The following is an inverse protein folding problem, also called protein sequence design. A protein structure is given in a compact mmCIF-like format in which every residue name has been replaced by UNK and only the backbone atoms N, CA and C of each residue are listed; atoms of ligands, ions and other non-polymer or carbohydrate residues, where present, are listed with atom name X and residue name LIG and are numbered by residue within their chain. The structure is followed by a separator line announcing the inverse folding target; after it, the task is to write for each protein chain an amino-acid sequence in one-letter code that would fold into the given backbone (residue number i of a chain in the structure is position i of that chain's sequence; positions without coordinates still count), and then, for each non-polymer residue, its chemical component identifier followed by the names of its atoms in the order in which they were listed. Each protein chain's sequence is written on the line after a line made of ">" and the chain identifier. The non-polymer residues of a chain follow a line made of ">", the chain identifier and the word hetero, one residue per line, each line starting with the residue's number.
data_IF_915291034075
#
_entry.id   IF_915291034075
#
_cell.length_a   1.000
_cell.length_b   1.000
_cell.length_c   1.000
_cell.angle_alpha   90.00
_cell.angle_beta   90.00
_cell.angle_gamma   90.00
#
_symmetry.space_group_name_H-M   'P 1'
#
loop_
_entity.id
_entity.type
_entity.pdbx_description
1 polymer ?
#
# COMPACT_ATOMS: atom_id res chain seq x y z
N UNK A 1 30.76 13.85 45.95
CA UNK A 1 31.60 13.62 44.21
C UNK A 1 31.62 12.33 43.88
N UNK A 2 31.05 12.65 42.87
CA UNK A 2 31.50 11.01 41.87
C UNK A 2 30.92 11.36 40.15
N UNK A 3 32.18 12.13 39.43
CA UNK A 3 31.93 12.54 38.51
C UNK A 3 32.14 11.55 37.46
N UNK A 4 31.50 11.49 36.30
CA UNK A 4 32.12 11.38 34.59
C UNK A 4 32.90 10.08 34.46
N UNK A 5 31.81 9.23 34.06
CA UNK A 5 32.63 8.31 32.74
C UNK A 5 31.18 7.88 32.07
N UNK A 6 30.95 8.92 31.23
CA UNK A 6 30.29 8.38 29.67
C UNK A 6 30.76 9.17 28.59
N UNK A 7 32.10 9.21 28.55
CA UNK A 7 32.57 9.98 26.97
C UNK A 7 33.23 9.21 26.29
N UNK A 8 32.99 7.83 25.83
CA UNK A 8 34.21 7.38 25.03
C UNK A 8 33.74 6.22 23.91
N UNK A 9 32.78 6.15 23.71
CA UNK A 9 32.45 4.93 22.67
C UNK A 9 31.45 5.41 21.89
N UNK A 10 31.26 7.12 21.20
CA UNK A 10 30.66 7.61 20.42
C UNK A 10 31.81 7.77 18.73
N UNK A 11 32.76 8.16 19.05
CA UNK A 11 33.79 8.72 18.12
C UNK A 11 34.17 7.27 16.96
N UNK A 12 34.02 6.00 17.59
CA UNK A 12 34.37 4.89 16.68
C UNK A 12 33.62 4.54 15.42
N UNK A 13 32.23 5.02 15.52
CA UNK A 13 31.26 4.44 14.35
C UNK A 13 31.15 5.31 13.56
N UNK A 14 31.61 6.81 13.70
CA UNK A 14 31.80 7.36 12.32
C UNK A 14 32.69 7.70 11.14
N UNK A 15 33.69 7.01 11.62
CA UNK A 15 34.56 6.66 10.80
C UNK A 15 34.22 5.75 9.84
N UNK A 16 33.96 4.75 10.48
CA UNK A 16 33.11 3.24 9.85
C UNK A 16 32.42 3.60 8.56
N UNK A 17 31.47 4.56 8.64
CA UNK A 17 30.39 4.93 7.48
C UNK A 17 30.81 5.32 5.80
N UNK A 18 31.87 6.16 6.09
CA UNK A 18 32.22 7.50 5.04
C UNK A 18 33.28 6.33 4.11
N UNK A 19 33.75 5.25 4.24
CA UNK A 19 34.55 4.69 3.30
C UNK A 19 33.61 3.69 2.37
N UNK A 20 32.56 3.16 2.94
CA UNK A 20 31.56 2.45 1.94
C UNK A 20 31.03 3.01 0.83
N UNK A 21 30.93 4.42 0.94
CA UNK A 21 30.04 5.00 -0.11
C UNK A 21 30.93 5.63 -1.63
N UNK A 22 32.64 5.13 -1.59
CA UNK A 22 32.94 5.41 -2.66
C UNK A 22 33.18 4.59 -4.41
N UNK A 23 32.54 2.71 -4.16
CA UNK A 23 32.89 2.45 -5.00
C UNK A 23 31.47 1.76 -5.91
N UNK A 24 30.90 2.52 -6.69
CA UNK A 24 29.58 1.83 -7.62
C UNK A 24 28.89 2.91 -8.61
N UNK A 25 29.88 3.37 -9.05
CA UNK A 25 29.31 4.14 -10.40
C UNK A 25 29.99 3.30 -11.75
N UNK A 26 29.17 2.32 -12.10
CA UNK A 26 30.02 2.21 -13.71
C UNK A 26 28.56 1.16 -14.13
N UNK A 27 28.16 1.58 -15.40
CA UNK A 27 27.12 0.81 -16.46
C UNK A 27 25.88 0.63 -16.12
N UNK A 28 24.72 0.84 -16.87
CA UNK A 28 25.20 0.48 -18.62
C UNK A 28 24.04 1.15 -19.07
N UNK A 29 23.98 2.07 -20.05
CA UNK A 29 23.05 2.31 -20.97
C UNK A 29 22.46 0.96 -21.78
N UNK A 30 21.47 1.02 -22.56
CA UNK A 30 20.66 -0.11 -23.13
C UNK A 30 19.14 0.56 -23.38
N UNK A 31 18.72 1.41 -23.72
CA UNK A 31 17.86 1.96 -24.63
C UNK A 31 17.49 0.92 -26.19
N UNK A 32 17.04 -0.24 -25.90
CA UNK A 32 16.34 -0.60 -27.25
C UNK A 32 14.62 -0.16 -27.55
N UNK A 33 14.57 1.06 -27.99
CA UNK A 33 13.43 1.21 -28.42
C UNK A 33 12.96 0.35 -29.72
N UNK A 34 12.06 -0.62 -29.44
CA UNK A 34 11.01 -1.33 -30.43
C UNK A 34 9.90 -0.83 -30.82
N UNK A 35 9.81 0.20 -31.74
CA UNK A 35 8.79 0.25 -32.38
C UNK A 35 7.85 -0.61 -32.97
N UNK A 36 6.15 -0.49 -32.44
CA UNK A 36 5.10 -1.34 -33.11
C UNK A 36 4.98 -0.78 -34.05
N UNK A 37 5.02 -2.00 -34.58
CA UNK A 37 4.20 -2.10 -36.23
C UNK A 37 2.97 -1.75 -36.33
N UNK A 38 2.32 -1.50 -37.15
CA UNK A 38 0.62 -1.42 -37.34
C UNK A 38 0.11 -2.66 -38.00
N UNK A 39 -0.69 -3.49 -36.61
CA UNK A 39 -1.26 -4.29 -37.10
C UNK A 39 -2.34 -4.12 -37.88
N UNK A 40 -2.54 -4.34 -39.08
CA UNK A 40 -3.65 -4.34 -39.49
C UNK A 40 -4.97 -5.20 -39.38
N UNK A 41 -5.96 -4.76 -38.89
CA UNK A 41 -7.72 -4.97 -38.33
C UNK A 41 -8.02 -6.13 -39.15
N UNK A 42 -8.15 -6.99 -38.89
CA UNK A 42 -8.90 -8.27 -39.65
C UNK A 42 -10.85 -7.96 -39.55
N UNK A 43 -11.61 -7.60 -40.13
CA UNK A 43 -12.87 -7.20 -39.89
C UNK A 43 -13.67 -8.58 -39.77
N UNK A 44 -14.51 -8.93 -38.60
CA UNK A 44 -14.77 -10.28 -38.11
C UNK A 44 -16.40 -9.96 -38.90
N UNK A 45 -16.57 -10.99 -40.02
CA UNK A 45 -18.05 -11.42 -40.79
C UNK A 45 -18.62 -12.03 -39.31
N UNK A 46 -19.71 -10.95 -39.21
CA UNK A 46 -20.91 -12.12 -38.77
C UNK A 46 -20.92 -13.50 -38.62
N UNK A 47 -21.21 -13.78 -37.70
CA UNK A 47 -22.32 -15.14 -37.45
C UNK A 47 -22.72 -15.32 -36.04
N UNK A 48 -24.27 -14.74 -35.92
CA UNK A 48 -24.83 -14.90 -34.80
C UNK A 48 -25.27 -16.02 -34.17
N UNK A 49 -24.65 -16.15 -33.03
CA UNK A 49 -25.37 -17.63 -32.37
C UNK A 49 -26.09 -16.76 -31.20
N UNK A 50 -27.11 -17.34 -31.64
CA UNK A 50 -28.23 -16.82 -30.29
C UNK A 50 -27.72 -17.99 -29.28
N UNK A 51 -27.17 -17.70 -27.85
CA UNK A 51 -27.27 -18.20 -26.83
C UNK A 51 -28.29 -17.61 -25.85
N UNK A 52 -29.18 -18.13 -25.36
CA UNK A 52 -29.99 -17.58 -24.57
C UNK A 52 -29.59 -18.65 -23.35
N UNK A 53 -28.28 -18.16 -22.51
CA UNK A 53 -27.93 -18.06 -21.19
C UNK A 53 -28.28 -17.21 -20.25
N UNK A 54 -29.68 -17.39 -19.50
CA UNK A 54 -29.36 -16.33 -18.38
C UNK A 54 -28.35 -16.51 -17.32
N UNK A 55 -27.14 -16.55 -17.29
CA UNK A 55 -26.82 -15.64 -16.31
C UNK A 55 -26.85 -15.29 -15.29
N UNK A 56 -27.73 -15.26 -14.24
CA UNK A 56 -27.71 -14.38 -13.32
C UNK A 56 -26.38 -14.17 -12.41
N UNK A 57 -25.49 -13.27 -12.90
CA UNK A 57 -24.61 -12.73 -12.07
C UNK A 57 -25.26 -11.74 -11.23
N UNK A 58 -24.88 -12.67 -9.80
CA UNK A 58 -25.33 -11.69 -8.47
C UNK A 58 -23.85 -10.72 -8.26
N UNK A 59 -24.08 -9.61 -8.86
CA UNK A 59 -23.38 -8.30 -8.46
C UNK A 59 -23.51 -7.73 -7.08
N UNK A 60 -22.94 -8.40 -6.09
CA UNK A 60 -22.83 -7.95 -4.51
C UNK A 60 -22.68 -7.08 -4.84
N UNK A 61 -23.62 -6.10 -5.03
CA UNK A 61 -23.08 -4.17 -4.31
C UNK A 61 -22.53 -4.38 -3.42
N UNK A 62 -21.12 -3.96 -3.68
CA UNK A 62 -20.44 -3.15 -2.55
C UNK A 62 -21.03 -1.78 -2.12
N UNK A 63 -21.29 -1.43 -1.02
CA UNK A 63 -21.78 -0.34 -0.94
C UNK A 63 -20.54 0.48 -0.79
N UNK A 64 -19.81 1.90 -1.46
CA UNK A 64 -19.11 2.22 -0.84
C UNK A 64 -19.28 2.85 0.27
N UNK A 65 -17.89 2.78 1.20
CA UNK A 65 -17.60 3.00 2.26
C UNK A 65 -17.17 4.66 2.39
N UNK A 66 -18.46 5.16 3.05
CA UNK A 66 -18.15 6.40 3.28
C UNK A 66 -17.78 7.21 4.96
N UNK A 67 -16.67 8.04 4.20
CA UNK A 67 -15.68 8.88 5.11
C UNK A 67 -16.66 9.83 6.12
N UNK A 68 -17.03 9.34 7.65
CA UNK A 68 -16.95 10.09 8.13
C UNK A 68 -16.03 11.66 8.45
N UNK A 69 -17.36 12.74 8.11
CA UNK A 69 -16.53 14.21 8.35
C UNK A 69 -15.58 14.17 9.83
N UNK A 70 -15.58 13.34 11.13
CA UNK A 70 -15.49 14.13 11.94
C UNK A 70 -14.20 13.01 12.70
N UNK A 71 -13.19 12.28 13.13
CA UNK A 71 -12.87 11.35 13.48
C UNK A 71 -11.63 11.29 13.04
N UNK A 72 -10.59 10.22 13.39
CA UNK A 72 -9.91 9.53 12.72
C UNK A 72 -9.49 8.19 11.93
N UNK A 73 -9.69 7.75 11.06
CA UNK A 73 -9.87 6.64 10.38
C UNK A 73 -8.52 5.81 9.27
N UNK A 74 -8.65 4.94 9.86
CA UNK A 74 -7.60 3.77 8.88
C UNK A 74 -8.72 3.10 7.93
N UNK A 75 -8.32 3.69 6.54
CA UNK A 75 -9.34 2.63 5.42
C UNK A 75 -8.77 1.92 4.68
N UNK A 76 -8.63 0.55 4.52
CA UNK A 76 -7.96 -0.48 3.58
C UNK A 76 -8.92 -0.19 2.62
N UNK A 77 -8.68 -0.99 1.65
CA UNK A 77 -9.22 -0.94 -0.08
C UNK A 77 -8.44 -1.77 -1.08
N UNK A 78 -9.26 -3.30 -0.61
CA UNK A 78 -8.66 -4.26 -1.96
C UNK A 78 -9.35 -5.30 -1.32
N UNK A 79 -9.44 -5.92 -3.01
CA UNK A 79 -10.82 -6.74 -3.45
C UNK A 79 -10.69 -7.87 -2.77
N UNK A 80 -9.11 -8.74 -2.34
CA UNK A 80 -9.16 -9.92 -1.60
C UNK A 80 -9.27 -10.17 -0.57
N UNK A 81 -8.60 -10.85 -0.06
CA UNK A 81 -8.13 -11.30 1.86
C UNK A 81 -6.43 -10.70 1.77
N UNK A 82 -7.08 -9.44 3.11
CA UNK A 82 -5.62 -8.95 3.76
C UNK A 82 -5.64 -9.06 5.08
N UNK A 83 -4.39 -9.27 6.02
CA UNK A 83 -3.86 -9.08 6.91
C UNK A 83 -2.83 -7.83 7.13
N UNK A 84 -3.09 -7.31 8.52
CA UNK A 84 -2.33 -6.35 8.52
C UNK A 84 -2.76 -5.72 10.33
N UNK A 85 -1.75 -4.59 10.09
CA UNK A 85 -2.02 -3.50 11.86
C UNK A 85 -2.14 -2.45 11.78
N UNK A 86 -3.04 -1.97 12.39
CA UNK A 86 -2.89 -0.45 12.42
C UNK A 86 -3.15 0.34 14.07
N UNK A 87 -3.03 1.49 14.32
CA UNK A 87 -2.96 1.64 15.75
C UNK A 87 -2.28 3.58 15.98
N UNK A 88 -2.45 4.14 16.81
CA UNK A 88 -1.78 4.73 17.31
C UNK A 88 -1.00 5.22 18.49
N UNK A 89 0.38 6.10 18.26
CA UNK A 89 1.41 5.93 19.55
C UNK A 89 1.48 4.41 19.97
N UNK A 90 1.74 3.47 19.07
CA UNK A 90 2.60 2.56 19.24
C UNK A 90 1.11 1.22 19.84
N UNK A 91 -0.08 1.66 20.09
CA UNK A 91 -1.16 1.05 20.44
C UNK A 91 -1.52 -0.07 19.43
N UNK A 92 -1.16 -0.77 19.13
CA UNK A 92 -1.73 -1.63 17.69
C UNK A 92 -2.70 -2.61 17.66
N UNK A 93 -3.15 -2.80 17.32
CA UNK A 93 -4.44 -3.71 16.66
C UNK A 93 -4.39 -4.60 15.79
N UNK A 94 -4.23 -5.86 15.79
CA UNK A 94 -4.23 -7.10 14.41
C UNK A 94 -5.82 -7.29 13.85
N UNK A 95 -5.94 -6.89 12.49
CA UNK A 95 -6.92 -7.78 11.80
C UNK A 95 -6.27 -8.32 10.47
N UNK A 96 -7.53 -8.82 10.13
CA UNK A 96 -7.61 -9.86 9.12
C UNK A 96 -9.20 -9.66 8.27
N UNK A 97 -8.99 -9.39 6.68
CA UNK A 97 -10.36 -8.61 6.70
C UNK A 97 -10.17 -9.02 4.72
N UNK A 98 -11.13 -8.36 3.95
CA UNK A 98 -11.33 -8.32 2.77
C UNK A 98 -12.07 -7.25 2.24
N UNK A 99 -12.29 -6.79 1.42
CA UNK A 99 -12.76 -5.48 0.62
C UNK A 99 -12.32 -4.15 0.96
N UNK A 100 -13.06 -3.28 1.23
CA UNK A 100 -13.19 -1.97 1.67
C UNK A 100 -13.76 -1.83 3.00
N UNK A 101 -12.42 -1.50 3.96
CA UNK A 101 -12.69 -1.42 5.22
C UNK A 101 -12.27 -0.07 6.28
N UNK A 102 -13.02 0.19 7.12
CA UNK A 102 -12.93 1.62 8.06
C UNK A 102 -12.55 0.92 9.19
N UNK A 103 -11.31 1.42 9.87
CA UNK A 103 -11.31 1.09 11.32
C UNK A 103 -11.23 2.47 12.00
N UNK A 104 -11.81 2.90 13.05
CA UNK A 104 -11.63 4.35 13.28
C UNK A 104 -10.38 3.77 14.52
N UNK A 105 -9.74 4.92 15.08
CA UNK A 105 -9.03 5.20 16.08
C UNK A 105 -9.56 6.36 17.21
N UNK A 106 -9.05 6.14 18.18
CA UNK A 106 -9.19 7.37 18.97
C UNK A 106 -8.29 7.81 19.79
N UNK A 107 -8.04 9.34 19.72
CA UNK A 107 -6.87 10.50 20.57
C UNK A 107 -6.15 10.63 19.54
N UNK A 108 -4.55 11.32 20.08
CA UNK A 108 -3.94 11.99 18.99
C UNK A 108 -2.70 11.23 19.07
N UNK A 109 -1.85 11.69 18.02
CA UNK A 109 -0.45 10.91 17.86
C UNK A 109 0.00 10.56 16.82
N UNK A 110 0.95 10.06 16.41
CA UNK A 110 1.14 9.46 14.98
C UNK A 110 0.70 8.06 14.76
N UNK A 111 -0.36 7.78 13.61
CA UNK A 111 -1.28 6.57 13.31
C UNK A 111 -0.08 5.94 12.70
N UNK A 112 0.12 4.62 12.68
CA UNK A 112 0.62 3.96 12.00
C UNK A 112 -0.41 2.54 11.11
N UNK A 113 -0.03 2.29 9.94
CA UNK A 113 -0.87 0.89 9.39
C UNK A 113 -0.04 0.39 8.61
N UNK A 114 0.08 -0.80 8.85
CA UNK A 114 0.79 -1.84 8.21
C UNK A 114 0.15 -2.97 7.44
N UNK A 115 -0.52 -3.33 6.44
CA UNK A 115 -1.28 -3.98 5.66
C UNK A 115 -0.36 -5.10 4.93
N UNK A 116 -0.57 -6.08 4.04
CA UNK A 116 -0.25 -7.30 3.38
C UNK A 116 -1.33 -7.92 2.56
N UNK A 117 -0.95 -8.18 1.33
CA UNK A 117 -1.85 -9.15 0.69
C UNK A 117 -1.94 -10.60 0.90
N UNK A 118 -2.75 -11.63 1.11
CA UNK A 118 -3.02 -12.65 1.18
C UNK A 118 -2.86 -13.42 -0.01
N UNK A 119 -2.82 -12.72 -1.69
CA UNK A 119 -2.88 -13.45 -2.42
C UNK A 119 -1.63 -13.10 -3.64
N UNK A 120 -1.76 -13.74 -4.86
CA UNK A 120 -0.81 -13.50 -5.80
C UNK A 120 -1.47 -12.57 -6.59
N UNK A 121 -2.41 -11.52 -6.52
CA UNK A 121 -3.25 -11.01 -7.39
C UNK A 121 -2.41 -9.20 -8.12
N UNK A 122 -2.23 -9.00 -9.07
CA UNK A 122 -2.11 -7.56 -9.47
C UNK A 122 -2.84 -6.45 -9.25
N UNK A 123 -3.83 -6.67 -8.19
CA UNK A 123 -4.82 -5.69 -7.77
C UNK A 123 -4.40 -4.56 -6.70
N UNK A 124 -4.13 -4.03 -6.33
CA UNK A 124 -3.55 -2.70 -5.69
C UNK A 124 -4.06 -2.79 -4.29
N UNK A 125 -3.70 -3.24 -3.10
CA UNK A 125 -4.13 -2.62 -2.07
C UNK A 125 -3.59 -1.47 -1.70
N UNK A 126 -4.53 -0.85 -1.02
CA UNK A 126 -4.38 0.57 -0.62
C UNK A 126 -5.14 0.66 0.08
N UNK A 127 -4.10 1.54 1.46
CA UNK A 127 -4.21 2.10 3.06
C UNK A 127 -4.17 3.09 2.78
N UNK A 128 -5.13 4.04 3.53
CA UNK A 128 -5.22 5.45 4.20
C UNK A 128 -5.40 6.18 5.23
N UNK A 129 -4.92 6.90 5.62
CA UNK A 129 -4.87 7.44 6.99
C UNK A 129 -5.95 8.99 6.60
N UNK A 130 -7.11 9.21 7.11
CA UNK A 130 -8.40 10.17 7.24
C UNK A 130 -8.19 10.95 8.54
N UNK A 131 -8.51 12.18 8.83
CA UNK A 131 -8.62 12.61 10.32
C UNK A 131 -9.59 13.89 9.38
N UNK A 132 -11.17 13.90 10.32
CA UNK A 132 -12.17 14.81 10.17
C UNK A 132 -12.41 15.20 8.69
N UNK A 133 -12.43 13.79 7.95
CA UNK A 133 -13.00 13.91 6.55
C UNK A 133 -12.08 14.33 5.18
N UNK A 134 -10.87 14.06 5.63
CA UNK A 134 -9.39 15.06 5.00
C UNK A 134 -8.66 14.04 5.26
N UNK A 135 -7.95 13.33 3.96
CA UNK A 135 -6.95 12.57 3.23
C UNK A 135 -5.76 13.08 4.02
N UNK A 136 -4.77 12.18 5.02
CA UNK A 136 -3.71 13.13 5.52
C UNK A 136 -2.14 12.11 4.33
N UNK A 137 -2.14 10.77 4.28
CA UNK A 137 -1.81 10.32 3.75
C UNK A 137 -2.43 8.62 2.94
N UNK A 138 -1.86 8.44 2.07
CA UNK A 138 -1.98 6.95 1.55
C UNK A 138 -0.99 6.20 1.28
N UNK A 139 -0.74 5.02 0.61
CA UNK A 139 0.01 4.34 0.28
C UNK A 139 -0.79 3.03 -1.10
N UNK A 140 -0.41 2.60 -1.69
CA UNK A 140 -0.67 1.31 -2.70
C UNK A 140 0.16 0.50 -3.10
N UNK A 141 0.08 -1.01 -2.91
CA UNK A 141 0.69 -1.73 -3.45
C UNK A 141 0.11 -3.01 -4.79
N UNK A 142 0.36 -3.34 -5.75
CA UNK A 142 -0.16 -4.17 -6.50
C UNK A 142 0.71 -5.52 -6.83
N UNK A 143 1.69 -5.56 -5.95
CA UNK A 143 2.63 -7.08 -6.50
C UNK A 143 1.91 -8.20 -5.65
N UNK A 144 2.51 -9.37 -6.00
CA UNK A 144 1.83 -10.54 -5.82
C UNK A 144 2.30 -10.51 -4.17
N UNK A 145 1.03 -10.68 -3.11
CA UNK A 145 1.45 -10.81 -1.72
C UNK A 145 1.77 -8.91 -1.25
N UNK A 146 1.91 -8.48 -1.55
CA UNK A 146 2.57 -6.86 -1.72
C UNK A 146 2.20 -6.22 -0.61
N UNK A 147 2.48 -5.33 0.09
CA UNK A 147 2.97 -4.76 1.64
C UNK A 147 2.27 -3.44 1.16
N UNK A 148 1.55 -2.77 2.01
CA UNK A 148 1.47 -1.13 2.15
C UNK A 148 2.03 -0.72 3.75
N UNK A 149 2.72 0.34 3.60
CA UNK A 149 3.11 0.96 5.09
C UNK A 149 2.98 2.11 4.83
N UNK A 150 1.97 2.76 5.97
CA UNK A 150 1.87 4.41 5.87
C UNK A 150 1.82 4.80 7.13
N UNK A 151 2.09 5.88 7.77
CA UNK A 151 2.49 6.99 8.87
C UNK A 151 1.75 8.03 8.53
N UNK A 152 1.16 8.80 9.42
CA UNK A 152 0.59 9.98 9.50
C UNK A 152 0.32 10.83 11.15
N UNK A 153 0.52 12.04 11.55
CA UNK A 153 0.49 12.76 12.58
C UNK A 153 -1.32 12.91 12.75
N UNK A 154 -1.77 12.67 13.68
CA UNK A 154 -3.17 13.29 13.96
C UNK A 154 -3.63 14.04 15.29
#
# INVERSE_FOLDING_TARGET
>A
MKKDRYDCVNSTWAVLFTVLLLAGIVLTSGCTSQQPTPQTTPTPTGTQATVSGTSTISVKETTPVIIPPTGVFVRVTYIGGFSGTYGINNVMQNVRNSGDKLYPLEGTGTVTAMFSKEDKSSHALTAEIWKNGKLLTSGANSTAFGRVSISGQV
#
